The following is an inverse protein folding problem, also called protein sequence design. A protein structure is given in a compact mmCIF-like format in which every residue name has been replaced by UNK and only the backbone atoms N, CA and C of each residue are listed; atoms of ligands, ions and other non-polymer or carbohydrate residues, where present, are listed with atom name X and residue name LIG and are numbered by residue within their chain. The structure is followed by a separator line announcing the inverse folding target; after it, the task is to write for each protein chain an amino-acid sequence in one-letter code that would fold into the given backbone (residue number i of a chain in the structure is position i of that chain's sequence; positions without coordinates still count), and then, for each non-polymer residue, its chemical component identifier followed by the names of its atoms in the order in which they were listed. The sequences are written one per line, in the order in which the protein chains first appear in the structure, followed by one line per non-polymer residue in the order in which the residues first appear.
data_IF_940003311454
#
_entry.id   IF_940003311454
#
_cell.length_a   1.000
_cell.length_b   1.000
_cell.length_c   1.000
_cell.angle_alpha   90.00
_cell.angle_beta   90.00
_cell.angle_gamma   90.00
#
_symmetry.space_group_name_H-M   'P 1'
#
loop_
_entity.id
_entity.type
_entity.pdbx_description
1 polymer ?
#
# COMPACT_ATOMS: atom_id res chain seq x y z
N UNK A 1 -3.33 -40.22 48.51
CA UNK A 1 -2.17 -40.70 49.01
C UNK A 1 -2.22 -42.38 47.51
N UNK A 2 -1.82 -41.58 46.21
CA UNK A 2 -1.04 -42.62 45.48
C UNK A 2 -0.11 -41.68 44.73
N UNK A 3 0.95 -42.50 44.61
CA UNK A 3 2.29 -42.21 44.65
C UNK A 3 2.59 -42.50 43.11
N UNK A 4 3.33 -41.05 42.06
CA UNK A 4 4.34 -41.81 41.27
C UNK A 4 3.63 -41.85 39.93
N UNK A 5 3.87 -41.11 38.92
CA UNK A 5 5.21 -41.30 38.47
C UNK A 5 5.48 -40.31 37.13
N UNK A 6 6.88 -39.55 37.54
CA UNK A 6 7.79 -38.59 37.13
C UNK A 6 8.06 -39.31 35.49
N UNK A 7 8.29 -39.16 34.25
CA UNK A 7 9.01 -39.43 33.56
C UNK A 7 10.42 -38.49 33.25
N UNK A 8 11.73 -39.70 33.54
CA UNK A 8 12.77 -39.29 32.84
C UNK A 8 13.04 -38.57 31.75
N UNK A 9 13.58 -36.75 31.67
CA UNK A 9 13.93 -36.54 30.45
C UNK A 9 15.40 -37.38 30.15
N UNK A 10 15.41 -37.41 28.60
CA UNK A 10 16.32 -37.93 27.74
C UNK A 10 17.55 -36.85 27.49
N UNK A 11 18.53 -37.49 27.24
CA UNK A 11 19.78 -35.98 27.00
C UNK A 11 19.34 -35.31 25.57
N UNK A 12 19.85 -34.84 25.99
CA UNK A 12 20.24 -33.53 24.27
C UNK A 12 21.27 -34.23 23.73
N UNK A 13 21.02 -34.47 22.77
CA UNK A 13 22.67 -34.71 21.90
C UNK A 13 22.40 -33.83 20.93
N UNK A 14 24.13 -33.02 21.23
CA UNK A 14 24.49 -31.69 20.81
C UNK A 14 25.19 -31.92 19.72
N UNK A 15 24.65 -31.94 17.92
CA UNK A 15 25.22 -31.60 16.88
C UNK A 15 26.58 -30.34 16.87
N UNK A 16 27.46 -31.30 17.04
CA UNK A 16 28.96 -30.49 16.40
C UNK A 16 29.33 -29.43 15.62
N UNK A 17 29.64 -28.26 16.02
CA UNK A 17 30.44 -26.90 15.33
C UNK A 17 31.23 -27.64 14.57
N UNK A 18 30.43 -27.58 13.24
CA UNK A 18 31.86 -27.32 11.73
C UNK A 18 31.86 -26.05 10.84
N UNK A 19 32.89 -25.65 11.45
CA UNK A 19 33.36 -23.94 10.87
C UNK A 19 34.75 -24.52 10.97
N UNK A 20 35.48 -23.83 9.24
CA UNK A 20 35.11 -23.26 8.30
C UNK A 20 35.80 -23.76 7.07
N UNK A 21 35.90 -23.78 6.01
CA UNK A 21 36.84 -23.79 4.60
C UNK A 21 36.55 -22.64 3.68
N UNK A 22 37.54 -22.04 3.90
CA UNK A 22 37.93 -21.24 2.63
C UNK A 22 38.53 -21.46 1.98
N UNK A 23 37.76 -21.39 0.53
CA UNK A 23 38.68 -21.36 -0.64
C UNK A 23 38.24 -20.42 -1.98
N UNK A 24 39.55 -19.65 -2.00
CA UNK A 24 40.20 -18.98 -3.01
C UNK A 24 39.26 -18.19 -4.40
N UNK A 25 39.60 -16.56 -4.17
CA UNK A 25 39.70 -16.29 -5.52
C UNK A 25 40.25 -16.89 -6.03
N UNK A 26 40.21 -16.74 -8.04
CA UNK A 26 41.20 -15.92 -8.39
C UNK A 26 41.11 -14.42 -9.12
N UNK A 27 41.96 -13.58 -9.15
CA UNK A 27 41.86 -12.19 -9.76
C UNK A 27 41.81 -12.78 -11.64
N UNK A 28 40.90 -11.66 -12.13
CA UNK A 28 41.22 -11.60 -13.29
C UNK A 28 40.88 -9.98 -13.51
N UNK A 29 42.18 -9.13 -13.63
CA UNK A 29 42.26 -7.76 -13.53
C UNK A 29 42.56 -8.00 -15.39
N UNK A 30 43.36 -7.07 -16.33
CA UNK A 30 42.04 -5.45 -16.65
C UNK A 30 42.47 -6.31 -18.21
N UNK A 31 40.85 -5.82 -19.08
CA UNK A 31 40.89 -5.36 -20.43
C UNK A 31 40.93 -4.03 -20.77
N UNK A 32 41.97 -3.34 -20.81
CA UNK A 32 42.01 -1.94 -21.37
C UNK A 32 41.71 -2.19 -23.27
N UNK A 33 40.65 -1.81 -23.44
CA UNK A 33 40.50 -1.27 -24.85
C UNK A 33 40.45 0.46 -24.98
N UNK A 34 41.23 0.56 -25.24
CA UNK A 34 41.23 2.23 -26.05
C UNK A 34 40.28 2.70 -26.40
N UNK A 35 40.31 4.18 -26.64
CA UNK A 35 39.43 5.16 -27.09
C UNK A 35 39.04 5.56 -28.64
N UNK A 36 37.95 5.22 -29.08
CA UNK A 36 37.36 5.49 -30.18
C UNK A 36 37.02 7.14 -30.56
N UNK A 37 38.21 7.68 -31.13
CA UNK A 37 37.71 8.98 -31.22
C UNK A 37 36.82 9.41 -32.59
N UNK A 38 35.46 9.93 -32.50
CA UNK A 38 34.64 9.93 -33.59
C UNK A 38 34.25 11.37 -33.36
N UNK A 39 34.69 12.56 -33.87
CA UNK A 39 34.74 13.85 -34.69
C UNK A 39 33.13 14.11 -33.79
N UNK A 40 32.87 15.65 -33.35
CA UNK A 40 32.10 17.03 -33.36
C UNK A 40 31.28 16.65 -34.70
N UNK A 41 30.28 17.02 -35.02
CA UNK A 41 29.71 17.73 -35.87
C UNK A 41 29.46 19.04 -35.58
N UNK A 42 29.86 19.78 -36.10
CA UNK A 42 29.39 21.37 -35.60
C UNK A 42 27.66 21.81 -36.60
N UNK A 43 26.40 21.24 -35.66
CA UNK A 43 25.77 22.11 -36.51
C UNK A 43 25.31 23.76 -35.74
N UNK A 44 26.92 24.30 -36.98
CA UNK A 44 26.64 26.03 -36.92
C UNK A 44 24.59 25.90 -37.37
N UNK A 45 23.98 27.02 -36.46
CA UNK A 45 22.45 27.20 -37.03
C UNK A 45 22.83 28.35 -36.91
N UNK A 46 22.60 29.06 -37.97
CA UNK A 46 22.50 30.56 -37.86
C UNK A 46 22.27 31.39 -36.64
N UNK A 47 22.13 32.69 -36.33
CA UNK A 47 21.78 33.35 -35.08
C UNK A 47 21.04 34.58 -36.65
N UNK A 48 19.68 34.84 -36.65
CA UNK A 48 18.94 35.73 -38.00
C UNK A 48 17.60 35.95 -37.86
N UNK A 49 16.47 36.17 -37.30
CA UNK A 49 15.75 37.18 -38.02
C UNK A 49 14.85 37.15 -36.60
N UNK A 50 14.63 38.46 -36.05
CA UNK A 50 13.23 38.85 -35.51
C UNK A 50 12.52 39.68 -36.85
N UNK A 51 11.29 38.81 -36.68
CA UNK A 51 10.16 39.49 -37.10
C UNK A 51 9.65 40.75 -36.29
N UNK A 52 9.32 42.05 -36.90
CA UNK A 52 9.10 43.22 -36.61
C UNK A 52 7.57 42.99 -35.23
N UNK A 53 7.96 43.73 -34.57
CA UNK A 53 6.38 44.04 -33.66
C UNK A 53 5.62 45.24 -34.75
N UNK A 54 4.46 44.69 -35.50
CA UNK A 54 3.37 45.36 -36.20
C UNK A 54 2.22 44.87 -36.07
N UNK A 55 1.41 44.96 -35.13
CA UNK A 55 -0.67 44.91 -35.99
C UNK A 55 -0.76 43.42 -36.26
N UNK A 56 -1.56 43.36 -35.10
CA UNK A 56 -3.48 43.12 -35.37
C UNK A 56 -3.65 43.06 -34.17
N UNK A 57 -3.94 44.61 -34.07
CA UNK A 57 -5.93 44.95 -33.08
C UNK A 57 -6.67 44.12 -34.09
N UNK A 58 -7.62 43.21 -33.07
CA UNK A 58 -8.61 43.04 -33.83
C UNK A 58 -9.33 42.48 -32.27
N UNK A 59 -10.59 43.83 -32.16
CA UNK A 59 -11.64 43.73 -31.44
C UNK A 59 -11.98 42.20 -30.97
N UNK A 60 -12.21 42.23 -30.02
CA UNK A 60 -12.86 40.53 -29.20
C UNK A 60 -14.01 42.11 -28.22
N UNK A 61 -15.00 42.23 -28.56
CA UNK A 61 -16.52 41.94 -27.70
C UNK A 61 -16.39 41.71 -26.18
N UNK A 62 -15.69 42.65 -25.72
CA UNK A 62 -16.23 42.56 -24.10
C UNK A 62 -17.50 42.04 -24.00
N UNK A 63 -18.24 40.53 -23.75
CA UNK A 63 -19.22 40.06 -23.55
C UNK A 63 -19.34 40.19 -21.61
N UNK A 64 -19.60 41.51 -21.39
CA UNK A 64 -20.44 41.67 -20.00
C UNK A 64 -21.54 40.22 -19.81
N UNK A 65 -20.37 39.24 -18.69
CA UNK A 65 -21.03 38.37 -18.38
C UNK A 65 -21.59 38.95 -16.88
N UNK A 66 -22.85 38.72 -16.78
CA UNK A 66 -23.82 39.24 -15.58
C UNK A 66 -23.31 37.64 -14.61
N UNK A 67 -23.12 38.06 -12.92
CA UNK A 67 -23.28 37.64 -11.97
C UNK A 67 -24.38 37.03 -12.13
N UNK A 68 -25.14 35.87 -12.10
CA UNK A 68 -26.04 35.60 -10.90
C UNK A 68 -25.44 35.45 -9.91
N UNK A 69 -26.90 36.63 -8.92
CA UNK A 69 -26.04 36.67 -7.46
C UNK A 69 -26.21 35.39 -6.71
N UNK A 70 -24.92 35.67 -5.79
CA UNK A 70 -24.43 34.95 -4.54
C UNK A 70 -25.45 34.66 -3.37
N UNK A 71 -26.32 33.39 -3.87
CA UNK A 71 -27.35 32.67 -2.70
C UNK A 71 -26.33 31.79 -1.79
N UNK A 72 -26.44 32.71 -0.50
CA UNK A 72 -25.95 31.70 0.37
C UNK A 72 -26.11 30.32 0.67
N UNK A 73 -25.53 29.75 0.70
CA UNK A 73 -25.82 28.51 0.85
C UNK A 73 -25.42 27.38 2.01
N UNK A 74 -25.52 28.09 3.10
CA UNK A 74 -25.87 27.94 4.91
C UNK A 74 -26.85 27.69 5.56
N UNK A 75 -28.12 26.80 4.86
CA UNK A 75 -29.44 26.19 5.59
C UNK A 75 -29.56 25.04 5.09
N UNK A 76 -29.14 24.03 6.07
CA UNK A 76 -29.59 22.87 6.37
C UNK A 76 -29.48 21.45 5.87
N UNK A 77 -28.49 20.69 5.65
CA UNK A 77 -28.64 19.35 5.24
C UNK A 77 -27.80 18.72 6.40
N UNK A 78 -28.39 18.45 7.92
CA UNK A 78 -27.56 17.84 8.97
C UNK A 78 -28.55 16.16 8.50
N UNK A 79 -29.33 15.85 7.56
CA UNK A 79 -29.54 14.67 7.39
C UNK A 79 -28.45 13.73 6.23
N UNK A 80 -27.76 14.31 5.55
CA UNK A 80 -26.80 13.95 4.56
C UNK A 80 -25.54 13.04 5.32
N UNK A 81 -25.29 13.83 6.33
CA UNK A 81 -23.98 12.86 7.18
C UNK A 81 -24.11 11.64 6.92
N UNK A 82 -25.07 10.85 7.29
CA UNK A 82 -25.22 9.52 7.84
C UNK A 82 -25.13 8.74 6.58
N UNK A 83 -26.06 9.14 5.85
CA UNK A 83 -25.94 8.06 3.89
C UNK A 83 -24.30 8.04 3.97
N UNK A 84 -23.62 8.75 3.71
CA UNK A 84 -22.23 9.08 3.16
C UNK A 84 -21.03 8.22 3.92
N UNK A 85 -21.34 7.77 5.44
CA UNK A 85 -20.56 7.26 5.45
C UNK A 85 -20.43 5.61 5.48
N UNK A 86 -21.66 5.20 4.98
CA UNK A 86 -21.87 3.68 4.59
C UNK A 86 -21.29 3.51 3.54
N UNK A 87 -21.43 4.25 2.52
CA UNK A 87 -21.19 4.34 1.24
C UNK A 87 -19.19 4.16 1.28
N UNK A 88 -18.92 5.11 2.14
CA UNK A 88 -17.31 4.75 1.87
C UNK A 88 -16.12 3.80 2.28
N UNK A 89 -17.53 3.01 3.78
CA UNK A 89 -16.65 2.13 4.22
C UNK A 89 -16.73 0.89 2.73
N UNK A 90 -17.98 0.45 2.18
CA UNK A 90 -18.23 -0.18 1.26
C UNK A 90 -17.29 -0.17 0.29
N UNK A 91 -16.76 1.26 -0.39
CA UNK A 91 -15.87 1.93 -1.75
C UNK A 91 -14.33 1.15 -1.06
N UNK A 92 -14.07 1.20 0.32
CA UNK A 92 -12.59 1.22 0.96
C UNK A 92 -12.39 -0.29 1.06
N UNK A 93 -13.93 -1.35 0.98
CA UNK A 93 -13.16 -2.82 1.21
C UNK A 93 -12.81 -3.35 -0.41
N UNK A 94 -13.52 -2.80 -1.79
CA UNK A 94 -13.35 -3.05 -2.81
C UNK A 94 -12.04 -2.21 -3.47
N UNK A 95 -11.81 -1.61 -2.61
CA UNK A 95 -10.44 -0.93 -2.91
C UNK A 95 -8.63 -1.87 -2.64
N UNK A 96 -9.64 -3.08 -1.72
CA UNK A 96 -7.86 -3.60 -1.21
C UNK A 96 -7.80 -5.03 -2.23
N UNK A 97 -8.66 -5.33 -2.64
CA UNK A 97 -8.76 -6.79 -3.63
C UNK A 97 -8.33 -5.88 -5.21
N UNK A 98 -8.69 -4.42 -5.33
CA UNK A 98 -8.42 -3.91 -6.46
C UNK A 98 -6.89 -3.38 -6.79
N UNK A 99 -6.45 -3.18 -5.02
CA UNK A 99 -5.20 -2.98 -5.13
C UNK A 99 -4.07 -4.29 -5.40
N UNK A 100 -4.48 -5.22 -4.72
CA UNK A 100 -3.80 -6.33 -4.59
C UNK A 100 -3.50 -6.94 -6.42
N UNK A 101 -4.81 -7.20 -7.31
CA UNK A 101 -4.88 -7.26 -8.80
C UNK A 101 -3.87 -6.18 -9.23
N UNK A 102 -3.60 -5.14 -8.99
CA UNK A 102 -2.90 -4.00 -9.65
C UNK A 102 -1.74 -4.12 -9.66
N UNK A 103 -1.08 -4.56 -8.06
CA UNK A 103 0.14 -4.59 -7.64
C UNK A 103 0.95 -6.22 -8.53
N UNK A 104 0.09 -7.12 -8.50
CA UNK A 104 0.73 -8.48 -9.01
C UNK A 104 0.73 -7.90 -10.10
N UNK A 105 -0.30 -7.03 -11.65
CA UNK A 105 0.27 -7.00 -12.63
C UNK A 105 1.42 -6.21 -13.30
N UNK A 106 1.25 -5.02 -12.07
CA UNK A 106 2.58 -4.01 -12.09
C UNK A 106 3.58 -4.80 -12.14
N UNK A 107 4.32 -5.37 -10.85
CA UNK A 107 5.55 -6.27 -10.99
C UNK A 107 5.69 -6.91 -12.32
N UNK A 108 4.36 -8.50 -12.92
CA UNK A 108 4.33 -8.79 -13.85
C UNK A 108 5.24 -7.99 -14.92
N UNK A 109 4.43 -6.77 -15.65
CA UNK A 109 4.70 -5.55 -16.54
C UNK A 109 5.98 -5.11 -16.25
N UNK A 110 6.63 -4.77 -15.11
CA UNK A 110 8.04 -3.95 -15.13
C UNK A 110 8.95 -5.32 -15.80
N UNK A 111 9.03 -6.71 -15.05
CA UNK A 111 9.79 -7.37 -15.47
C UNK A 111 9.55 -7.91 -16.82
N UNK A 112 8.33 -7.67 -17.52
CA UNK A 112 8.17 -7.49 -19.34
C UNK A 112 8.38 -6.59 -19.70
N UNK A 113 8.65 -5.24 -19.30
CA UNK A 113 8.97 -4.06 -20.39
C UNK A 113 7.93 -3.96 -20.91
N UNK A 114 6.82 -3.55 -20.37
CA UNK A 114 5.46 -3.17 -21.00
C UNK A 114 5.20 -1.85 -20.11
N UNK A 115 6.11 -1.20 -19.74
CA UNK A 115 5.79 0.01 -18.72
C UNK A 115 4.27 0.91 -19.03
N UNK A 116 4.35 1.31 -20.58
CA UNK A 116 3.56 1.95 -21.18
C UNK A 116 1.79 1.72 -20.65
N UNK A 117 1.30 0.36 -20.81
CA UNK A 117 0.21 0.33 -19.85
C UNK A 117 -0.23 0.15 -18.76
N UNK A 118 1.07 0.34 -18.24
CA UNK A 118 0.81 0.37 -16.69
C UNK A 118 0.16 2.13 -16.47
N UNK A 119 0.51 3.08 -16.73
CA UNK A 119 0.53 4.29 -16.42
C UNK A 119 -0.89 4.86 -16.83
N UNK A 120 -1.38 4.48 -17.46
CA UNK A 120 -2.49 4.65 -17.95
C UNK A 120 -4.07 4.05 -17.00
N UNK A 121 -3.38 3.16 -16.95
CA UNK A 121 -4.19 2.40 -16.04
C UNK A 121 -4.34 2.93 -14.49
N UNK A 122 -3.19 3.07 -14.25
CA UNK A 122 -2.96 3.43 -12.35
C UNK A 122 -3.06 5.14 -13.09
N UNK A 123 -3.36 5.97 -13.96
CA UNK A 123 -4.14 7.47 -13.96
C UNK A 123 -5.82 7.56 -13.71
N UNK A 124 -6.24 6.14 -14.29
CA UNK A 124 -7.76 5.93 -14.25
C UNK A 124 -7.77 5.12 -12.49
N UNK A 125 -7.15 4.95 -11.99
CA UNK A 125 -7.08 4.85 -10.60
C UNK A 125 -7.00 5.82 -9.90
N UNK A 126 -6.06 6.83 -10.43
CA UNK A 126 -5.71 7.81 -9.10
C UNK A 126 -7.27 8.94 -9.71
N UNK A 127 -8.21 9.08 -10.72
CA UNK A 127 -9.36 9.85 -10.59
C UNK A 127 -10.52 8.81 -9.94
N UNK A 128 -10.31 7.69 -9.74
CA UNK A 128 -11.26 6.97 -8.78
C UNK A 128 -11.22 7.59 -7.26
N UNK A 129 -9.64 7.88 -7.22
CA UNK A 129 -9.79 8.44 -4.94
C UNK A 129 -9.86 10.11 -5.33
N UNK A 130 -10.14 10.38 -6.58
CA UNK A 130 -10.83 11.61 -6.43
C UNK A 130 -9.37 13.34 -6.52
N UNK A 131 -8.14 12.25 -6.55
CA UNK A 131 -6.98 13.65 -7.29
C UNK A 131 -7.41 14.36 -8.37
N UNK A 132 -7.91 15.59 -7.81
CA UNK A 132 -8.70 16.13 -9.26
C UNK A 132 -7.34 17.25 -9.65
N UNK A 133 -6.04 16.66 -9.48
CA UNK A 133 -4.82 17.47 -9.81
C UNK A 133 -4.00 16.32 -11.10
N UNK A 134 -4.04 16.68 -11.89
CA UNK A 134 -3.20 16.38 -13.42
C UNK A 134 -1.78 16.74 -12.52
N UNK A 135 -0.81 15.93 -12.89
CA UNK A 135 0.23 15.80 -12.17
C UNK A 135 0.90 15.73 -13.01
N UNK A 136 1.76 16.86 -13.20
CA UNK A 136 2.78 16.52 -13.74
C UNK A 136 4.12 16.09 -13.85
N UNK A 137 3.90 14.69 -14.69
CA UNK A 137 4.43 13.67 -14.39
C UNK A 137 6.26 13.67 -14.99
N UNK A 138 7.37 14.27 -14.15
CA UNK A 138 8.39 13.61 -14.62
C UNK A 138 8.68 12.23 -14.53
N UNK A 139 9.37 11.85 -15.92
CA UNK A 139 9.73 10.38 -15.92
C UNK A 139 10.42 10.05 -14.79
N UNK A 140 9.93 8.92 -13.92
CA UNK A 140 10.28 7.94 -12.60
C UNK A 140 11.79 6.93 -13.67
N UNK A 141 12.53 7.17 -12.74
CA UNK A 141 14.06 6.57 -13.16
C UNK A 141 13.57 4.98 -12.93
N UNK A 142 14.19 3.76 -14.09
CA UNK A 142 13.87 1.90 -13.86
C UNK A 142 14.18 1.86 -12.68
N UNK A 143 15.14 2.08 -11.43
CA UNK A 143 15.25 1.56 -10.25
C UNK A 143 13.65 2.00 -9.28
N UNK A 144 13.27 3.31 -9.65
CA UNK A 144 12.44 3.68 -8.37
C UNK A 144 11.01 3.10 -8.83
N UNK A 145 10.96 2.92 -10.45
CA UNK A 145 9.91 1.90 -10.95
C UNK A 145 9.88 0.30 -10.39
N UNK A 146 11.09 0.13 -10.03
CA UNK A 146 10.80 -1.54 -9.11
C UNK A 146 10.75 -1.27 -8.26
N UNK A 147 11.30 -0.53 -7.51
CA UNK A 147 10.90 -0.68 -5.88
C UNK A 147 9.51 -0.28 -5.23
N UNK A 148 8.65 0.52 -6.42
CA UNK A 148 7.37 0.89 -6.08
C UNK A 148 6.66 -0.57 -6.17
N UNK A 149 6.85 -0.70 -7.28
CA UNK A 149 6.32 -2.34 -7.80
C UNK A 149 6.20 -3.23 -6.62
N UNK A 150 7.60 -3.51 -5.59
CA UNK A 150 7.46 -4.43 -4.55
C UNK A 150 6.94 -3.74 -3.33
N UNK A 151 7.01 -2.48 -3.08
CA UNK A 151 6.15 -1.75 -2.11
C UNK A 151 5.04 -1.67 -2.49
N UNK A 152 4.35 -1.85 -3.51
CA UNK A 152 2.82 -2.12 -4.23
C UNK A 152 2.31 -3.66 -3.87
N UNK A 153 3.50 -4.47 -3.81
CA UNK A 153 3.26 -5.64 -3.99
C UNK A 153 2.91 -5.66 -2.20
N UNK A 154 4.29 -5.49 -1.38
CA UNK A 154 3.75 -5.36 0.12
C UNK A 154 2.69 -5.11 0.42
N UNK A 155 2.26 -4.10 0.19
CA UNK A 155 0.86 -3.10 0.54
C UNK A 155 -0.16 -4.06 0.32
N UNK A 156 -0.05 -4.55 -0.81
CA UNK A 156 -1.51 -5.49 -1.32
C UNK A 156 -1.25 -6.49 -0.57
N UNK A 157 -0.45 -7.25 -0.06
CA UNK A 157 -0.32 -8.83 0.55
C UNK A 157 -0.51 -8.16 2.10
N UNK A 158 -0.42 -7.15 2.44
CA UNK A 158 -1.03 -6.45 3.48
C UNK A 158 -2.17 -5.94 3.94
N UNK A 159 -2.39 -5.60 2.98
CA UNK A 159 -3.98 -4.92 2.60
C UNK A 159 -4.64 -6.46 2.66
N UNK A 160 -4.67 -7.53 1.81
CA UNK A 160 -4.92 -8.84 1.53
C UNK A 160 -4.86 -9.88 3.00
N UNK A 161 -4.12 -9.71 3.74
CA UNK A 161 -3.60 -10.18 5.38
C UNK A 161 -4.99 -9.51 6.39
N UNK A 162 -4.64 -8.53 6.29
CA UNK A 162 -5.81 -7.43 7.21
C UNK A 162 -7.86 -7.39 6.71
N UNK A 163 -7.79 -7.85 5.67
CA UNK A 163 -8.91 -8.16 5.29
C UNK A 163 -9.38 -9.82 5.26
N UNK A 164 -8.44 -10.36 5.49
CA UNK A 164 -8.38 -11.81 6.17
C UNK A 164 -8.65 -12.00 7.26
N UNK A 165 -7.71 -11.31 7.98
CA UNK A 165 -8.21 -10.93 9.67
C UNK A 165 -9.39 -10.11 9.96
N UNK A 166 -9.79 -9.18 8.90
CA UNK A 166 -11.22 -8.50 9.55
C UNK A 166 -12.28 -9.92 8.79
N UNK A 167 -11.83 -10.79 8.02
CA UNK A 167 -13.33 -11.70 8.37
C UNK A 167 -12.88 -12.85 9.21
N UNK A 168 -12.02 -12.85 9.35
CA UNK A 168 -11.89 -13.95 10.62
C UNK A 168 -12.45 -13.34 12.12
N UNK A 169 -11.84 -12.04 11.89
CA UNK A 169 -12.79 -11.16 13.68
C UNK A 169 -14.24 -11.03 13.55
N UNK A 170 -14.82 -10.91 12.04
CA UNK A 170 -16.27 -11.21 11.91
C UNK A 170 -16.96 -12.59 12.43
N UNK A 171 -16.13 -13.97 11.43
CA UNK A 171 -16.57 -14.96 11.65
C UNK A 171 -16.64 -15.26 12.89
N UNK A 172 -15.37 -15.48 13.75
CA UNK A 172 -15.02 -15.67 14.97
C UNK A 172 -15.43 -15.08 15.83
N UNK A 173 -15.29 -13.22 16.15
CA UNK A 173 -15.77 -12.47 17.24
C UNK A 173 -17.45 -13.08 17.18
N UNK A 174 -18.27 -12.03 16.73
CA UNK A 174 -19.65 -12.14 16.64
C UNK A 174 -20.37 -13.65 16.86
N UNK A 175 -20.49 -14.20 15.98
CA UNK A 175 -20.77 -15.83 15.55
C UNK A 175 -20.11 -16.81 15.88
N UNK A 176 -18.69 -16.73 17.27
CA UNK A 176 -18.25 -17.38 17.99
C UNK A 176 -19.34 -18.59 18.61
N UNK A 177 -20.83 -17.87 19.11
CA UNK A 177 -21.88 -18.49 19.74
C UNK A 177 -22.39 -19.61 19.04
N UNK A 178 -22.57 -19.44 17.54
CA UNK A 178 -22.97 -19.93 16.57
C UNK A 178 -22.43 -21.04 16.01
N UNK A 179 -20.78 -21.20 16.06
CA UNK A 179 -19.79 -22.07 15.50
C UNK A 179 -19.84 -23.37 16.83
N UNK A 180 -19.63 -22.92 17.71
CA UNK A 180 -18.98 -23.25 18.58
C UNK A 180 -20.53 -24.02 19.78
N UNK A 181 -20.58 -25.42 19.83
CA UNK A 181 -21.41 -25.97 20.67
C UNK A 181 -20.81 -27.08 21.51
N UNK A 182 -19.93 -26.76 22.41
CA UNK A 182 -19.63 -27.39 23.48
C UNK A 182 -19.84 -27.10 24.96
N UNK A 183 -19.45 -28.13 25.78
CA UNK A 183 -19.42 -27.85 27.39
C UNK A 183 -18.08 -27.01 27.28
N UNK A 184 -18.26 -25.61 27.83
CA UNK A 184 -16.69 -24.99 28.11
C UNK A 184 -16.53 -25.42 29.54
N UNK A 185 -15.19 -26.05 29.39
CA UNK A 185 -13.85 -26.91 30.12
C UNK A 185 -13.85 -25.62 31.42
N UNK A 186 -13.78 -25.66 32.54
CA UNK A 186 -12.97 -24.77 33.51
C UNK A 186 -11.32 -24.52 32.94
N UNK A 187 -11.36 -23.32 32.22
CA UNK A 187 -10.14 -22.48 32.05
C UNK A 187 -10.81 -22.01 30.52
N UNK A 188 -11.43 -21.41 29.88
CA UNK A 188 -12.04 -20.59 29.09
C UNK A 188 -12.00 -19.69 29.07
N UNK A 189 -11.23 -18.63 28.23
CA UNK A 189 -11.32 -17.36 28.36
C UNK A 189 -12.84 -16.62 28.31
N UNK A 190 -13.44 -16.13 29.37
CA UNK A 190 -14.98 -15.80 29.74
C UNK A 190 -15.86 -16.23 30.57
N UNK A 191 -15.33 -17.37 31.27
CA UNK A 191 -16.01 -18.12 32.40
C UNK A 191 -16.65 -19.75 32.00
N UNK A 192 -17.05 -20.25 32.25
CA UNK A 192 -17.89 -21.25 32.10
C UNK A 192 -18.89 -21.23 31.41
N UNK A 193 -19.27 -19.88 31.68
CA UNK A 193 -20.58 -19.63 30.43
C UNK A 193 -20.69 -19.90 29.19
N UNK A 194 -21.10 -20.21 27.96
CA UNK A 194 -21.27 -19.88 26.60
C UNK A 194 -21.07 -18.18 26.51
N UNK A 195 -22.28 -17.81 27.62
CA UNK A 195 -22.45 -16.10 27.34
C UNK A 195 -20.92 -15.65 27.76
N UNK A 196 -20.35 -15.69 28.39
CA UNK A 196 -18.79 -15.09 29.17
C UNK A 196 -18.26 -15.11 28.04
N UNK A 197 -17.95 -16.43 27.89
CA UNK A 197 -17.07 -17.07 26.15
C UNK A 197 -17.11 -16.07 25.28
N UNK A 198 -18.39 -15.80 24.74
CA UNK A 198 -18.67 -15.17 23.67
C UNK A 198 -18.53 -13.61 24.07
N UNK A 199 -19.55 -13.43 24.96
CA UNK A 199 -19.18 -11.62 25.19
C UNK A 199 -17.39 -11.10 25.05
N UNK A 200 -16.25 -12.07 25.23
CA UNK A 200 -15.40 -11.92 25.58
C UNK A 200 -14.84 -11.80 24.06
N UNK A 201 -15.14 -12.64 23.23
CA UNK A 201 -14.74 -12.69 21.87
C UNK A 201 -15.37 -11.75 20.89
N UNK A 202 -16.79 -11.35 20.86
CA UNK A 202 -17.16 -10.01 20.84
C UNK A 202 -16.40 -8.63 21.25
N UNK A 203 -16.45 -8.70 22.21
CA UNK A 203 -15.79 -7.25 23.01
C UNK A 203 -14.08 -7.42 22.43
N UNK A 204 -13.22 -8.44 22.15
CA UNK A 204 -11.81 -7.79 21.10
C UNK A 204 -12.26 -7.93 20.12
N UNK A 205 -13.16 -8.45 19.44
CA UNK A 205 -13.36 -8.69 17.71
C UNK A 205 -13.83 -7.06 17.41
N UNK A 206 -14.71 -6.40 18.18
CA UNK A 206 -15.53 -5.27 17.46
C UNK A 206 -14.43 -3.95 17.39
N UNK A 207 -13.45 -3.87 17.99
CA UNK A 207 -12.49 -2.78 18.22
C UNK A 207 -11.97 -3.21 17.06
N UNK A 208 -11.35 -4.41 16.92
CA UNK A 208 -10.69 -5.43 15.86
C UNK A 208 -11.16 -4.45 14.49
N UNK A 209 -12.71 -4.85 14.04
CA UNK A 209 -13.47 -4.79 12.87
C UNK A 209 -13.25 -3.21 12.68
N UNK A 210 -13.43 -2.06 14.09
CA UNK A 210 -13.60 -0.94 13.74
C UNK A 210 -12.10 -0.28 12.73
N UNK A 211 -11.38 -1.09 13.87
CA UNK A 211 -10.27 -0.79 13.34
C UNK A 211 -9.20 -0.80 12.39
N UNK A 212 -9.55 -2.38 11.34
CA UNK A 212 -8.62 -2.52 10.32
C UNK A 212 -9.18 -1.97 8.99
N UNK A 213 -10.06 -0.96 8.69
CA UNK A 213 -10.66 -0.43 7.74
C UNK A 213 -10.44 1.05 8.02
N UNK A 214 -9.78 1.52 9.33
CA UNK A 214 -9.25 2.80 9.47
C UNK A 214 -7.40 2.47 9.35
N UNK A 215 -7.13 1.43 9.54
CA UNK A 215 -5.54 1.32 8.49
C UNK A 215 -5.91 0.86 7.39
N UNK A 216 -6.69 0.33 6.80
CA UNK A 216 -6.83 -0.06 5.00
C UNK A 216 -6.60 1.57 4.64
N UNK A 217 -7.63 2.14 5.04
CA UNK A 217 -7.95 3.77 4.21
C UNK A 217 -6.33 4.54 4.89
N UNK A 218 -5.60 4.29 5.73
CA UNK A 218 -4.23 4.41 6.12
C UNK A 218 -2.98 3.99 5.11
N UNK A 219 -3.29 3.24 4.88
CA UNK A 219 -2.37 2.16 3.84
C UNK A 219 -2.54 2.90 2.05
N UNK A 220 -4.27 3.13 1.98
CA UNK A 220 -4.65 3.44 0.22
C UNK A 220 -3.91 5.05 0.68
N UNK A 221 -4.02 5.81 1.81
CA UNK A 221 -3.21 7.59 1.39
C UNK A 221 -1.62 7.08 1.53
N UNK A 222 -1.18 6.61 2.22
CA UNK A 222 -0.15 6.59 2.49
C UNK A 222 0.91 5.86 0.81
N UNK A 223 0.23 5.09 0.18
CA UNK A 223 0.30 4.75 -0.70
C UNK A 223 -0.21 5.72 -2.39
N UNK A 224 -1.19 6.37 -1.77
CA UNK A 224 -0.97 7.55 -2.83
C UNK A 224 -0.08 8.77 -2.50
N UNK A 225 0.46 8.69 -1.30
CA UNK A 225 1.18 9.98 -1.01
C UNK A 225 2.32 9.92 -1.88
N UNK A 226 2.76 8.26 -1.55
CA UNK A 226 4.38 7.46 -2.33
C UNK A 226 4.04 7.85 -3.96
N UNK A 227 3.45 7.41 -4.25
CA UNK A 227 2.94 7.77 -5.85
C UNK A 227 3.23 9.11 -6.40
N UNK A 228 2.47 9.96 -5.40
CA UNK A 228 2.97 11.85 -5.49
C UNK A 228 4.16 11.66 -5.66
N UNK A 229 5.66 11.04 -4.62
CA UNK A 229 6.03 11.96 -4.33
C UNK A 229 7.65 11.07 -5.18
N UNK A 230 7.17 10.34 -6.05
CA UNK A 230 7.50 9.71 -6.85
C UNK A 230 7.46 10.74 -8.72
N UNK A 231 6.57 11.30 -8.81
CA UNK A 231 6.27 12.59 -9.52
C UNK A 231 6.70 13.59 -9.40
N UNK A 232 7.50 13.77 -7.85
CA UNK A 232 8.36 15.03 -7.57
C UNK A 232 7.44 16.04 -7.06
N UNK A 233 6.14 15.34 -6.52
CA UNK A 233 5.55 16.46 -5.69
C UNK A 233 6.15 16.24 -4.47
N UNK A 234 5.87 17.40 -4.03
CA UNK A 234 6.72 17.60 -2.05
C UNK A 234 5.47 17.02 -0.89
N UNK A 235 5.95 16.14 -0.42
CA UNK A 235 5.23 15.27 0.08
C UNK A 235 5.93 15.50 1.58
N UNK A 236 5.47 15.08 2.58
CA UNK A 236 6.18 14.99 3.50
C UNK A 236 7.46 14.16 4.09
N UNK A 237 8.56 14.46 3.91
CA UNK A 237 9.59 13.67 4.39
C UNK A 237 9.45 12.10 5.60
N UNK A 238 8.23 11.79 6.22
CA UNK A 238 7.98 10.99 7.08
C UNK A 238 7.51 10.42 6.19
N UNK A 239 6.69 10.07 5.21
CA UNK A 239 6.15 8.92 4.53
C UNK A 239 7.52 8.03 4.23
N UNK A 240 8.46 8.19 3.90
CA UNK A 240 9.51 7.29 3.27
C UNK A 240 9.61 6.26 4.44
N UNK A 241 10.13 6.75 5.89
CA UNK A 241 9.93 5.93 7.41
C UNK A 241 9.02 5.74 7.56
N UNK A 242 7.81 5.77 7.75
CA UNK A 242 6.67 5.54 8.09
C UNK A 242 6.11 4.12 6.88
N UNK A 243 6.23 4.82 5.79
CA UNK A 243 5.86 3.38 4.74
C UNK A 243 7.22 2.01 4.93
N UNK A 244 8.56 2.60 4.74
CA UNK A 244 9.46 1.83 5.95
C UNK A 244 8.71 0.58 7.32
N UNK A 245 8.21 1.60 8.03
CA UNK A 245 8.28 0.51 8.93
C UNK A 245 6.91 -0.28 9.27
N UNK A 246 5.71 0.59 8.01
CA UNK A 246 4.89 -0.40 8.31
C UNK A 246 5.03 -1.54 7.56
N UNK A 247 5.94 -1.43 6.41
CA UNK A 247 6.06 -2.87 5.52
C UNK A 247 7.35 -3.86 6.61
N UNK A 248 8.15 -3.09 7.09
CA UNK A 248 8.76 -4.16 7.96
C UNK A 248 8.01 -4.79 8.84
N UNK A 249 6.80 -4.27 9.81
CA UNK A 249 6.26 -4.52 10.80
C UNK A 249 4.92 -5.35 10.46
N UNK A 250 4.64 -4.94 9.61
CA UNK A 250 3.64 -5.77 8.57
C UNK A 250 3.82 -7.31 8.00
N UNK A 251 5.22 -7.64 7.73
CA UNK A 251 5.81 -8.67 6.98
C UNK A 251 6.61 -9.44 8.27
N UNK A 252 6.31 -8.72 9.38
CA UNK A 252 7.44 -9.26 10.76
C UNK A 252 5.90 -10.10 11.57
N UNK A 253 4.78 -8.94 11.47
CA UNK A 253 3.85 -9.72 12.28
C UNK A 253 2.98 -10.78 11.24
N UNK A 254 2.95 -10.75 9.77
CA UNK A 254 2.54 -11.87 9.15
C UNK A 254 3.08 -13.02 9.31
N UNK A 255 4.50 -12.87 9.16
CA UNK A 255 5.41 -14.00 9.58
C UNK A 255 4.83 -14.95 11.07
N UNK A 256 5.34 -13.66 12.32
CA UNK A 256 4.53 -14.26 13.71
C UNK A 256 3.70 -14.92 13.46
N UNK A 257 2.40 -14.76 12.78
CA UNK A 257 1.04 -15.40 12.52
C UNK A 257 1.20 -16.18 11.79
N UNK A 258 1.52 -16.88 11.17
CA UNK A 258 2.10 -17.80 10.17
C UNK A 258 2.68 -19.03 11.13
N UNK A 259 3.47 -18.55 11.84
CA UNK A 259 4.00 -19.53 13.33
C UNK A 259 3.63 -19.89 14.12
N UNK A 260 2.02 -18.94 14.82
CA UNK A 260 0.61 -19.60 15.20
C UNK A 260 0.02 -20.91 14.77
N UNK A 261 -0.19 -21.03 13.63
CA UNK A 261 -0.99 -21.79 12.75
C UNK A 261 -0.11 -22.90 13.24
#
# INVERSE_FOLDING_TARGET
MTDAIHPRPTPIDEPQSGHPSASNLPAGTPSSATPDAGAPHPNAIQPGAHPDASQVEADTPYASNSQPGVGSPYAGDSRAGRRVVGVRLVRGAGYGVGLVGVGVVAVVQSVGGRLGSVQVRWRRMAGYLGSAEPVRLRRPGRVNCFVHGVLSVVFGLLSLFLLMLLVLSVVRGPFYGFVEDGPFGPGTWGGPTKAGAWMVHAAIALPIIVMIPFVLRGLALLHAAEIRRMYGSAVGWWVLPATILLSVGGILFFYSWTQQI
#
